data_IF_035694028740
#
_entry.id   IF_035694028740
#
_cell.length_a   1.000
_cell.length_b   1.000
_cell.length_c   1.000
_cell.angle_alpha   90.00
_cell.angle_beta   90.00
_cell.angle_gamma   90.00
#
_symmetry.space_group_name_H-M   'P 1'
#
loop_
_entity.id
_entity.type
_entity.pdbx_description
1 polymer ?
#
# COMPACT_ATOMS: atom_id res chain seq x y z
N UNK A 1 9.68 3.11 -11.88
CA UNK A 1 9.36 2.05 -12.59
C UNK A 1 7.93 1.93 -13.21
N UNK A 2 6.93 1.48 -13.55
CA UNK A 2 5.79 1.32 -13.97
C UNK A 2 4.70 1.13 -13.07
N UNK A 3 3.50 1.81 -12.49
CA UNK A 3 2.71 1.45 -11.18
C UNK A 3 1.42 1.70 -11.55
N UNK A 4 0.47 0.66 -11.20
CA UNK A 4 -0.66 0.79 -11.15
C UNK A 4 -1.71 1.32 -10.12
N UNK A 5 -2.08 1.95 -9.33
CA UNK A 5 -2.84 2.40 -8.64
C UNK A 5 -4.50 1.40 -8.59
N UNK A 6 -4.74 0.73 -8.51
CA UNK A 6 -6.15 -0.06 -7.76
C UNK A 6 -6.72 0.49 -6.35
N UNK A 7 -7.19 1.19 -6.61
CA UNK A 7 -8.07 2.66 -5.35
C UNK A 7 -7.75 3.33 -5.45
N UNK A 8 -8.23 4.59 -5.71
CA UNK A 8 -7.60 6.37 -5.65
C UNK A 8 -8.45 6.87 -4.43
N UNK A 9 -8.43 5.85 -3.63
CA UNK A 9 -8.35 6.53 -1.93
C UNK A 9 -7.98 7.39 -1.06
N UNK A 10 -7.85 7.20 -0.48
CA UNK A 10 -6.83 8.19 0.81
C UNK A 10 -5.40 7.58 0.69
N UNK A 11 -5.30 6.69 0.73
CA UNK A 11 -3.85 5.76 0.63
C UNK A 11 -2.95 5.77 -0.77
N UNK A 12 -4.53 4.91 -1.81
CA UNK A 12 -3.50 5.07 -2.97
C UNK A 12 -3.54 6.54 -3.74
N UNK A 13 -3.89 7.53 -3.16
CA UNK A 13 -4.18 8.48 -4.29
C UNK A 13 -2.82 9.18 -3.34
N UNK A 14 -2.76 9.52 -2.37
CA UNK A 14 -1.74 10.11 -1.78
C UNK A 14 -0.26 9.01 -2.23
N UNK A 15 0.26 7.51 -2.03
CA UNK A 15 0.64 6.88 -2.40
C UNK A 15 1.57 7.11 -3.91
N UNK A 16 0.29 6.97 -4.43
CA UNK A 16 0.18 7.15 -5.94
C UNK A 16 0.43 8.72 -6.92
N UNK A 17 0.70 9.40 -6.27
CA UNK A 17 1.30 10.62 -5.98
C UNK A 17 2.73 10.74 -5.94
N UNK A 18 3.30 10.17 -4.55
CA UNK A 18 4.35 10.46 -4.30
C UNK A 18 5.07 9.28 -4.53
N UNK A 19 4.39 8.25 -5.74
CA UNK A 19 5.33 7.42 -6.19
C UNK A 19 6.07 8.25 -7.69
N UNK A 20 4.49 9.30 -7.85
CA UNK A 20 4.76 9.79 -9.27
C UNK A 20 5.72 11.00 -9.16
N UNK A 21 5.98 11.33 -8.20
CA UNK A 21 7.02 12.26 -7.68
C UNK A 21 8.66 11.92 -7.68
N UNK A 22 8.31 10.39 -7.33
CA UNK A 22 10.03 9.71 -6.95
C UNK A 22 9.84 9.43 -8.40
N UNK A 23 9.32 9.86 -9.37
CA UNK A 23 10.14 9.93 -10.69
C UNK A 23 9.17 8.28 -11.54
N UNK A 24 8.52 7.69 -10.81
CA UNK A 24 7.51 6.38 -11.55
C UNK A 24 6.31 7.24 -12.67
N UNK A 25 6.01 5.99 -13.09
CA UNK A 25 5.42 6.13 -14.20
C UNK A 25 3.59 5.48 -13.64
N UNK A 26 3.18 6.63 -13.27
CA UNK A 26 1.82 5.92 -12.58
C UNK A 26 0.14 6.39 -13.44
N UNK A 27 0.01 5.13 -13.00
CA UNK A 27 -1.87 5.03 -13.94
C UNK A 27 -2.85 4.49 -12.59
N UNK A 28 -3.42 6.19 -12.15
CA UNK A 28 -4.51 6.27 -11.38
C UNK A 28 -5.94 5.67 -11.84
N UNK A 29 -6.32 4.62 -11.32
CA UNK A 29 -7.36 3.70 -11.43
C UNK A 29 -8.77 3.65 -10.36
N UNK A 30 -9.46 2.73 -10.40
CA UNK A 30 -10.43 2.31 -9.67
C UNK A 30 -11.04 3.87 -8.45
N UNK A 31 -11.89 4.21 -9.22
CA UNK A 31 -12.59 5.58 -8.50
C UNK A 31 -13.95 5.52 -9.09
N UNK A 32 -14.99 5.91 -8.52
CA UNK A 32 -16.31 6.55 -8.60
C UNK A 32 -16.38 7.60 -9.24
N UNK A 33 -15.13 8.51 -9.22
CA UNK A 33 -15.36 9.74 -10.52
C UNK A 33 -13.70 9.53 -11.21
N UNK A 34 -13.82 9.69 -11.97
CA UNK A 34 -13.05 9.79 -13.14
C UNK A 34 -12.27 11.35 -13.30
N UNK A 35 -12.74 12.35 -12.83
CA UNK A 35 -12.64 13.73 -12.65
C UNK A 35 -11.47 13.76 -11.55
N UNK A 36 -12.39 12.76 -10.60
CA UNK A 36 -10.98 13.19 -9.64
C UNK A 36 -9.51 11.90 -9.63
N UNK A 37 -9.83 11.23 -10.72
CA UNK A 37 -8.13 10.50 -10.87
C UNK A 37 -7.82 11.81 -11.77
N UNK A 38 -8.35 12.27 -13.01
CA UNK A 38 -7.52 12.74 -13.60
C UNK A 38 -6.66 14.08 -13.17
N UNK A 39 -7.77 14.27 -12.06
CA UNK A 39 -7.10 15.82 -10.67
C UNK A 39 -5.96 15.20 -10.40
N UNK A 40 -6.37 13.65 -9.78
CA UNK A 40 -4.59 13.06 -9.25
C UNK A 40 -3.53 13.32 -10.25
N UNK A 41 -4.03 12.57 -11.10
CA UNK A 41 -2.39 12.73 -12.50
C UNK A 41 -2.13 13.87 -12.32
N UNK A 42 -3.15 14.99 -12.82
CA UNK A 42 -2.45 16.41 -12.98
C UNK A 42 -1.65 16.93 -11.38
N UNK A 43 -2.10 16.53 -10.43
CA UNK A 43 -1.55 17.41 -9.29
C UNK A 43 -0.42 16.30 -8.45
N UNK A 44 -0.29 15.45 -9.28
CA UNK A 44 0.99 14.40 -8.55
C UNK A 44 2.45 14.99 -9.69
N UNK A 45 2.04 16.16 -10.36
CA UNK A 45 3.21 16.80 -10.77
C UNK A 45 4.66 15.91 -11.78
N UNK A 46 4.38 14.39 -11.74
CA UNK A 46 5.24 13.66 -12.39
C UNK A 46 5.04 12.90 -13.67
N UNK A 47 5.09 11.87 -13.94
CA UNK A 47 4.91 10.46 -15.04
C UNK A 47 3.50 9.99 -14.58
N UNK A 48 2.21 11.31 -14.32
CA UNK A 48 0.94 10.10 -14.17
C UNK A 48 -0.32 10.78 -15.21
N UNK A 49 -1.07 9.44 -14.98
CA UNK A 49 -2.59 9.36 -15.66
C UNK A 49 -3.40 8.41 -15.12
N UNK A 50 -4.94 9.16 -15.32
CA UNK A 50 -6.11 8.26 -15.26
C UNK A 50 -6.26 7.22 -16.20
N UNK A 51 -6.80 5.83 -15.89
CA UNK A 51 -7.05 5.02 -16.50
C UNK A 51 -7.94 3.84 -15.78
N UNK A 52 -8.33 3.37 -16.33
CA UNK A 52 -9.27 1.92 -16.17
C UNK A 52 -8.55 0.74 -15.04
N UNK A 53 -8.85 -0.23 -14.34
CA UNK A 53 -8.07 -0.92 -13.47
C UNK A 53 -7.20 -1.88 -14.38
N UNK A 54 -7.91 -2.02 -15.77
CA UNK A 54 -7.31 -2.94 -16.67
C UNK A 54 -5.96 -2.14 -17.33
N UNK A 55 -6.61 -0.68 -17.43
CA UNK A 55 -5.05 -0.29 -18.15
C UNK A 55 -4.19 -0.39 -17.10
N UNK A 56 -4.45 0.30 -16.00
CA UNK A 56 -3.03 0.15 -14.86
C UNK A 56 -2.43 -1.44 -14.82
N UNK A 57 -3.31 -2.44 -14.81
CA UNK A 57 -2.97 -3.39 -14.61
C UNK A 57 -1.51 -4.27 -15.68
N UNK A 58 -2.56 -3.65 -17.07
CA UNK A 58 -1.63 -4.06 -18.37
C UNK A 58 0.00 -2.98 -18.45
N UNK A 59 -0.30 -2.33 -17.71
CA UNK A 59 1.04 -1.34 -18.02
C UNK A 59 2.06 -1.00 -16.95
N UNK A 60 1.32 -1.82 -15.96
CA UNK A 60 2.36 -2.09 -14.42
C UNK A 60 3.56 -3.27 -13.89
N UNK A 61 4.37 -2.95 -14.27
CA UNK A 61 5.45 -3.97 -13.13
C UNK A 61 4.79 -4.11 -11.80
N UNK A 62 4.02 -2.95 -10.80
CA UNK A 62 3.89 -3.46 -9.78
C UNK A 62 2.09 -3.01 -9.55
N UNK A 63 1.88 -2.95 -8.66
CA UNK A 63 -0.20 -3.13 -8.60
C UNK A 63 0.26 -2.68 -7.47
N UNK A 64 -0.32 -1.14 -6.45
CA UNK A 64 -0.74 -1.27 -5.42
C UNK A 64 -2.37 -1.14 -5.42
N UNK A 65 -2.87 -2.31 -4.78
CA UNK A 65 -4.19 -2.38 -3.94
C UNK A 65 -4.31 -1.52 -2.58
N UNK A 66 -5.48 -0.56 -3.21
CA UNK A 66 -5.78 0.46 -2.01
C UNK A 66 -7.04 0.57 -1.76
N UNK A 67 -7.69 -0.35 -2.09
CA UNK A 67 -9.09 -0.70 -1.77
C UNK A 67 -9.36 -1.09 -0.61
N UNK A 68 -10.93 -0.94 0.33
CA UNK A 68 -11.66 -1.39 0.93
C UNK A 68 -11.99 -2.97 0.59
N UNK A 69 -11.65 -3.35 1.94
CA UNK A 69 -11.79 -5.31 1.82
C UNK A 69 -12.88 -5.79 0.71
N UNK A 70 -14.17 -4.89 0.88
CA UNK A 70 -15.33 -5.44 0.34
C UNK A 70 -15.15 -5.17 -0.99
N UNK A 71 -14.37 -4.43 -1.48
CA UNK A 71 -14.23 -3.91 -2.72
C UNK A 71 -12.84 -4.72 -3.66
N UNK A 72 -12.29 -5.60 -2.93
CA UNK A 72 -11.03 -6.36 -3.54
C UNK A 72 -11.74 -7.25 -4.80
N UNK A 73 -12.77 -8.03 -4.45
CA UNK A 73 -13.17 -8.84 -5.53
C UNK A 73 -13.91 -8.15 -6.74
N UNK A 74 -14.41 -7.00 -6.53
CA UNK A 74 -14.64 -6.14 -8.00
C UNK A 74 -13.39 -5.62 -8.41
N UNK A 75 -12.47 -4.49 -7.94
CA UNK A 75 -11.14 -4.38 -8.52
C UNK A 75 -10.56 -5.06 -9.22
N UNK A 76 -10.40 -6.70 -8.67
CA UNK A 76 -9.48 -7.62 -9.22
C UNK A 76 -10.88 -8.11 -10.63
N UNK A 77 -11.67 -8.04 -10.69
CA UNK A 77 -12.61 -8.44 -11.60
C UNK A 77 -12.19 -7.95 -13.01
N UNK A 78 -11.95 -6.30 -12.77
CA UNK A 78 -11.68 -5.55 -13.88
C UNK A 78 -9.96 -5.39 -14.31
N UNK A 79 -9.08 -6.04 -13.79
CA UNK A 79 -7.43 -5.93 -14.07
C UNK A 79 -7.13 -7.24 -15.21
N UNK A 80 -7.83 -8.14 -15.28
CA UNK A 80 -7.58 -9.05 -15.72
C UNK A 80 -6.70 -10.10 -15.51
N UNK A 81 -5.65 -10.34 -16.34
CA UNK A 81 -4.95 -11.12 -15.88
C UNK A 81 -3.81 -10.76 -15.37
N UNK A 82 -3.00 -11.04 -14.26
CA UNK A 82 -2.15 -10.60 -13.35
C UNK A 82 -1.08 -11.43 -13.19
N UNK A 83 -0.87 -12.44 -13.85
CA UNK A 83 0.14 -13.17 -13.93
C UNK A 83 1.58 -12.56 -14.07
N UNK A 84 2.45 -13.50 -12.88
CA UNK A 84 3.64 -12.66 -13.02
C UNK A 84 3.92 -10.89 -12.62
N UNK A 85 2.98 -10.11 -12.18
CA UNK A 85 2.82 -9.50 -11.72
C UNK A 85 3.06 -9.19 -10.30
N UNK A 86 3.66 -8.25 -9.44
CA UNK A 86 4.16 -8.06 -8.00
C UNK A 86 2.39 -7.03 -7.38
N UNK A 87 2.14 -7.37 -6.54
CA UNK A 87 0.78 -6.92 -6.02
C UNK A 87 1.38 -6.56 -4.55
N UNK A 88 1.45 -4.88 -4.33
CA UNK A 88 1.51 -4.73 -2.58
C UNK A 88 0.24 -4.56 -2.40
N UNK A 89 0.03 -5.05 -1.26
CA UNK A 89 -1.64 -4.61 -0.61
C UNK A 89 -1.41 -3.75 0.75
N UNK A 90 -2.21 -2.69 0.96
CA UNK A 90 -2.36 -1.99 1.93
C UNK A 90 -4.02 -2.20 2.32
N UNK A 91 -4.74 -3.00 2.09
CA UNK A 91 -5.94 -3.72 2.38
C UNK A 91 -6.35 -4.30 3.70
N UNK A 92 -6.80 -3.91 4.86
CA UNK A 92 -7.11 -4.63 5.68
C UNK A 92 -8.64 -4.88 5.42
N UNK A 93 -8.58 -6.32 6.12
CA UNK A 93 -9.58 -7.37 5.81
C UNK A 93 -10.53 -6.65 6.67
N UNK A 94 -11.62 -5.78 6.76
CA UNK A 94 -12.11 -5.04 7.23
C UNK A 94 -13.26 -5.83 7.53
N UNK A 95 -14.42 -5.76 8.67
CA UNK A 95 -15.56 -6.64 8.25
C UNK A 95 -16.38 -4.80 7.74
N UNK A 96 -17.58 -5.13 7.58
CA UNK A 96 -18.52 -4.08 6.78
C UNK A 96 -18.88 -2.92 7.86
N UNK A 97 -18.94 -2.62 8.82
CA UNK A 97 -18.64 -1.89 9.86
C UNK A 97 -17.43 -0.89 10.50
N UNK A 98 -16.07 -1.70 9.35
CA UNK A 98 -15.24 -1.02 10.13
C UNK A 98 -14.49 -1.02 11.41
N UNK A 99 -15.42 -2.66 12.20
CA UNK A 99 -14.95 -1.69 13.60
C UNK A 99 -13.71 -3.13 13.82
N UNK A 100 -13.53 -4.39 13.31
CA UNK A 100 -12.79 -5.19 13.38
C UNK A 100 -12.27 -6.04 12.42
N UNK A 101 -11.35 -6.33 12.37
CA UNK A 101 -10.65 -7.63 11.30
C UNK A 101 -11.63 -8.89 11.24
N UNK A 102 -12.14 -9.27 9.58
CA UNK A 102 -12.99 -10.49 9.40
C UNK A 102 -12.19 -11.67 9.60
N UNK A 103 -11.06 -10.90 9.27
CA UNK A 103 -9.83 -12.54 8.88
C UNK A 103 -8.46 -12.18 10.10
N UNK A 104 -8.40 -12.76 11.15
CA UNK A 104 -7.10 -12.43 11.86
C UNK A 104 -6.98 -13.91 12.48
N UNK A 105 -5.51 -13.78 13.24
CA UNK A 105 -4.87 -14.58 14.11
C UNK A 105 -4.20 -16.02 13.32
N UNK A 106 -5.35 -16.49 12.22
CA UNK A 106 -5.11 -17.97 11.95
C UNK A 106 -4.69 -17.60 10.44
N UNK A 107 -4.72 -16.75 9.83
CA UNK A 107 -5.06 -16.10 8.28
C UNK A 107 -4.52 -14.91 8.29
N UNK A 108 -4.59 -13.80 7.24
CA UNK A 108 -5.06 -12.83 6.80
C UNK A 108 -4.87 -12.32 5.85
N UNK A 109 -5.76 -10.65 5.92
CA UNK A 109 -6.21 -11.01 3.98
C UNK A 109 -5.16 -10.60 3.20
N UNK A 110 -3.88 -10.29 3.33
CA UNK A 110 -3.05 -10.57 2.29
C UNK A 110 -2.90 -12.24 2.11
N UNK A 111 -3.23 -13.12 2.62
CA UNK A 111 -2.92 -14.78 2.19
C UNK A 111 -4.14 -15.13 1.79
N UNK A 112 -5.30 -14.26 2.16
CA UNK A 112 -6.80 -14.49 1.02
C UNK A 112 -6.38 -13.96 -0.13
N UNK A 113 -5.52 -12.96 -0.49
CA UNK A 113 -5.80 -11.88 -1.55
C UNK A 113 -4.25 -13.38 -2.35
N UNK A 114 -3.46 -13.49 -1.82
CA UNK A 114 -2.78 -14.67 -2.85
C UNK A 114 -3.25 -15.72 -3.29
N UNK A 115 -3.91 -16.48 -2.57
CA UNK A 115 -4.97 -17.81 -2.96
C UNK A 115 -6.18 -16.78 -3.81
N UNK A 116 -6.46 -15.88 -4.09
CA UNK A 116 -7.41 -15.26 -5.06
C UNK A 116 -6.43 -14.80 -6.28
N UNK A 117 -5.39 -14.56 -6.15
CA UNK A 117 -4.58 -14.27 -7.61
C UNK A 117 -3.90 -15.03 -8.13
N UNK A 118 -3.23 -15.83 -7.18
CA UNK A 118 -2.71 -17.04 -7.76
C UNK A 118 -1.14 -17.30 -8.20
N UNK A 119 -1.12 -16.18 -9.41
CA UNK A 119 0.09 -16.37 -10.53
C UNK A 119 0.94 -15.20 -10.11
N UNK A 120 0.09 -14.19 -9.35
CA UNK A 120 1.13 -12.79 -8.78
C UNK A 120 1.48 -12.80 -7.49
N UNK A 121 2.34 -12.13 -7.36
CA UNK A 121 3.08 -12.43 -5.80
C UNK A 121 2.35 -11.09 -4.70
N UNK A 122 2.19 -11.84 -4.20
CA UNK A 122 1.68 -10.82 -2.97
C UNK A 122 2.45 -10.13 -1.89
N UNK A 123 2.75 -8.53 -1.56
CA UNK A 123 3.40 -7.98 -0.54
C UNK A 123 2.50 -7.51 0.05
N UNK A 124 2.54 -7.83 1.41
CA UNK A 124 1.65 -6.81 2.46
C UNK A 124 2.64 -5.50 2.90
N UNK A 125 2.29 -4.25 2.50
CA UNK A 125 2.95 -2.91 2.97
C UNK A 125 1.71 -1.89 3.62
N UNK A 126 2.26 -1.12 3.72
CA UNK A 126 1.93 0.34 4.11
C UNK A 126 1.01 0.67 5.23
N UNK A 127 0.03 -0.81 5.26
CA UNK A 127 -1.27 -0.72 5.63
C UNK A 127 -0.93 -0.17 7.48
N UNK A 128 0.03 -0.17 7.93
CA UNK A 128 0.64 0.15 9.40
C UNK A 128 1.07 1.19 9.70
N UNK A 129 0.89 2.21 9.11
CA UNK A 129 0.97 3.40 9.02
C UNK A 129 -0.24 4.20 8.35
N UNK A 130 -1.04 5.51 9.02
CA UNK A 130 -2.55 6.23 8.78
C UNK A 130 -1.66 7.14 7.26
N UNK A 131 -2.46 7.54 6.22
CA UNK A 131 -2.22 7.71 5.26
C UNK A 131 -1.87 9.43 5.58
N UNK A 132 -2.14 9.97 6.02
CA UNK A 132 -1.77 11.18 7.36
C UNK A 132 -0.71 11.62 7.06
N UNK A 133 0.30 10.40 7.55
CA UNK A 133 1.85 10.78 7.67
C UNK A 133 2.78 10.70 6.66
N UNK A 134 2.60 10.24 5.32
CA UNK A 134 2.73 10.00 3.74
C UNK A 134 3.51 11.06 3.30
N UNK A 135 2.50 12.36 3.73
CA UNK A 135 3.69 13.06 2.81
C UNK A 135 4.71 13.91 3.72
N UNK A 136 4.41 13.85 5.00
CA UNK A 136 5.34 14.66 5.98
C UNK A 136 6.44 13.46 5.87
N UNK A 137 6.18 12.73 5.53
CA UNK A 137 7.78 11.43 5.13
C UNK A 137 8.39 11.59 4.15
N UNK A 138 7.64 11.27 2.93
CA UNK A 138 8.23 11.44 2.23
C UNK A 138 9.19 13.18 2.09
N UNK A 139 8.48 14.41 2.35
CA UNK A 139 9.35 15.37 2.38
C UNK A 139 10.35 15.73 3.19
N UNK A 140 9.88 15.18 4.58
CA UNK A 140 11.10 15.27 5.52
C UNK A 140 12.68 14.12 4.89
N UNK A 141 12.52 13.37 4.25
CA UNK A 141 12.85 12.09 3.19
C UNK A 141 14.57 12.50 3.37
N UNK A 142 15.11 13.83 2.51
CA UNK A 142 16.14 14.41 2.54
C UNK A 142 16.42 15.16 3.83
N UNK A 143 15.88 15.62 4.73
CA UNK A 143 16.27 16.69 6.03
C UNK A 143 16.64 15.46 7.35
N UNK A 144 16.07 14.32 6.98
CA UNK A 144 16.42 13.55 8.32
C UNK A 144 16.91 12.61 7.88
N UNK A 145 18.04 12.12 8.62
CA UNK A 145 19.20 10.58 8.98
C UNK A 145 18.18 9.78 9.37
N UNK A 146 17.28 9.85 10.48
CA UNK A 146 16.70 8.87 11.08
C UNK A 146 15.61 8.70 10.79
N UNK A 147 14.89 7.31 9.41
CA UNK A 147 13.58 7.51 9.00
C UNK A 147 12.60 6.86 9.39
N UNK A 148 11.54 6.88 9.92
CA UNK A 148 10.00 5.92 10.22
C UNK A 148 10.85 4.45 9.89
N UNK A 149 10.07 3.56 10.19
CA UNK A 149 10.49 2.03 9.75
C UNK A 149 9.04 2.21 9.05
N UNK A 150 8.71 1.06 8.49
CA UNK A 150 7.78 0.85 7.57
C UNK A 150 7.91 -0.77 7.24
N UNK A 151 7.32 -1.79 8.05
CA UNK A 151 7.21 -3.14 8.03
C UNK A 151 6.70 -3.75 6.67
N UNK A 152 7.20 -4.83 6.01
CA UNK A 152 6.77 -5.44 5.17
C UNK A 152 6.82 -6.31 4.78
N UNK A 153 6.18 -7.88 4.54
CA UNK A 153 6.00 -9.12 4.30
C UNK A 153 5.45 -9.75 2.79
N UNK A 154 6.17 -11.24 2.62
CA UNK A 154 5.96 -11.16 1.23
C UNK A 154 6.70 -13.04 1.39
N UNK A 155 6.11 -13.48 0.61
CA UNK A 155 6.83 -14.63 -0.16
C UNK A 155 8.03 -14.66 -1.17
N UNK A 156 7.79 -14.14 -1.98
CA UNK A 156 8.63 -13.95 -3.12
C UNK A 156 9.79 -12.97 -3.06
N UNK A 157 10.76 -13.24 -3.33
CA UNK A 157 11.73 -11.97 -2.91
C UNK A 157 12.13 -11.20 -3.72
N UNK A 158 11.87 -10.98 -4.92
CA UNK A 158 11.76 -9.84 -6.08
C UNK A 158 10.89 -9.00 -6.17
N UNK A 159 9.51 -9.58 -5.52
CA UNK A 159 8.36 -8.57 -4.74
C UNK A 159 8.85 -7.61 -3.98
N UNK A 160 9.23 -8.61 -2.63
CA UNK A 160 9.81 -8.02 -1.92
C UNK A 160 10.91 -7.05 -1.92
N UNK A 161 11.54 -6.70 -2.83
CA UNK A 161 12.92 -6.20 -3.28
C UNK A 161 11.96 -4.70 -4.12
N UNK A 162 11.18 -4.91 -4.89
CA UNK A 162 10.17 -3.64 -5.37
C UNK A 162 9.65 -3.22 -4.14
N UNK A 163 8.67 -3.83 -3.34
CA UNK A 163 8.04 -3.05 -2.28
C UNK A 163 9.06 -2.12 -1.56
N UNK A 164 9.99 -2.92 -1.15
CA UNK A 164 11.12 -2.21 -0.25
C UNK A 164 11.67 -0.83 -0.78
N UNK A 165 12.07 -1.05 -2.59
CA UNK A 165 11.81 0.07 -3.20
C UNK A 165 11.24 1.35 -2.94
N UNK A 166 9.80 0.72 -3.42
CA UNK A 166 8.57 2.01 -2.97
C UNK A 166 8.60 2.29 -1.53
N UNK A 167 8.82 1.61 -0.30
CA UNK A 167 8.85 2.25 0.92
C UNK A 167 10.10 2.80 0.85
N UNK A 168 11.32 2.93 0.41
CA UNK A 168 11.74 3.96 0.42
C UNK A 168 11.86 4.96 -0.33
N UNK A 169 11.18 4.70 -1.38
CA UNK A 169 10.84 6.31 -2.61
C UNK A 169 9.73 7.27 -1.64
N UNK A 170 8.86 6.54 -0.95
CA UNK A 170 7.74 7.20 0.24
C UNK A 170 8.81 7.93 1.43
N UNK A 171 10.07 7.54 1.64
CA UNK A 171 11.12 8.00 2.73
C UNK A 171 11.06 7.21 3.77
N UNK A 172 10.35 5.67 3.83
CA UNK A 172 10.50 5.45 5.03
C UNK A 172 11.85 4.43 5.06
N UNK A 173 12.20 3.67 6.30
CA UNK A 173 13.07 2.40 6.31
C UNK A 173 11.64 1.18 6.23
N UNK A 174 12.31 0.67 5.19
CA UNK A 174 12.05 -0.67 5.16
C UNK A 174 12.30 -1.84 5.80
N UNK A 175 11.53 -2.04 6.58
CA UNK A 175 11.53 -3.40 7.50
C UNK A 175 11.18 -4.81 7.09
N UNK A 176 11.87 -5.88 6.26
CA UNK A 176 11.74 -7.02 6.05
C UNK A 176 11.12 -7.86 7.48
N UNK A 177 9.54 -8.11 7.67
CA UNK A 177 9.20 -8.91 8.28
C UNK A 177 9.03 -10.44 8.40
N UNK A 178 9.14 -10.39 6.78
CA UNK A 178 9.44 -11.99 6.65
C UNK A 178 8.39 -12.68 5.65
N UNK A 179 8.07 -13.70 5.54
CA UNK A 179 7.28 -14.45 4.80
C UNK A 179 5.59 -13.85 4.82
N UNK A 180 4.87 -14.08 3.70
CA UNK A 180 3.24 -13.38 3.85
C UNK A 180 2.28 -14.26 5.22
N UNK A 181 2.53 -15.29 5.64
CA UNK A 181 2.07 -15.59 7.08
C UNK A 181 1.78 -14.56 8.11
N UNK A 182 3.33 -13.35 7.85
CA UNK A 182 3.90 -12.40 8.86
C UNK A 182 2.56 -11.38 8.89
N UNK A 183 1.31 -11.21 7.88
CA UNK A 183 0.74 -10.34 7.76
C UNK A 183 -0.10 -10.60 8.99
N UNK A 184 -0.82 -12.09 9.43
CA UNK A 184 -1.25 -12.34 10.43
C UNK A 184 -1.08 -11.59 11.69
N UNK A 185 0.32 -10.19 12.02
CA UNK A 185 0.69 -10.22 13.18
C UNK A 185 0.62 -8.14 12.47
N UNK A 186 0.88 -8.41 11.71
CA UNK A 186 1.20 -6.46 10.61
C UNK A 186 -0.32 -6.23 10.29
N UNK A 187 -1.52 -6.95 10.52
CA UNK A 187 -2.87 -6.42 10.07
C UNK A 187 -3.30 -6.47 11.63
N UNK A 188 -3.52 -7.07 12.46
CA UNK A 188 -3.82 -6.61 14.29
C UNK A 188 -2.72 -5.13 14.15
N UNK A 189 -1.86 -5.32 14.08
CA UNK A 189 -0.82 -4.14 14.19
C UNK A 189 -1.21 -2.54 13.85
N UNK A 190 -1.83 -2.65 12.37
CA UNK A 190 -2.25 -1.76 12.00
C UNK A 190 -3.40 -1.11 12.55
N UNK A 191 -4.62 -2.10 13.20
CA UNK A 191 -5.44 -1.81 14.44
C UNK A 191 -4.81 -0.76 15.43
N UNK A 192 -4.07 -1.23 16.56
CA UNK A 192 -3.45 -0.44 17.12
C UNK A 192 -2.57 0.98 16.54
N UNK A 193 -2.60 0.75 15.25
CA UNK A 193 -1.67 2.19 14.96
C UNK A 193 -2.84 2.92 15.02
N UNK A 194 -4.08 2.15 14.29
CA UNK A 194 -5.68 2.98 14.19
C UNK A 194 -5.83 3.43 15.35
N UNK A 195 -5.73 2.97 16.68
CA UNK A 195 -5.93 3.35 17.73
C UNK A 195 -5.60 4.30 18.23
N UNK A 196 -3.99 5.01 17.82
CA UNK A 196 -3.64 5.42 18.54
C UNK A 196 -3.77 6.82 17.60
N UNK A 197 -4.03 6.73 16.30
CA UNK A 197 -4.35 7.39 15.53
C UNK A 197 -5.84 8.17 15.31
N UNK A 198 -7.06 7.61 15.69
CA UNK A 198 -7.90 8.36 15.74
C UNK A 198 -8.79 7.90 17.21
N UNK A 199 -8.63 7.19 17.75
CA UNK A 199 -8.77 7.41 19.19
C UNK A 199 -7.85 7.86 20.27
N UNK A 200 -7.07 8.30 19.98
CA UNK A 200 -6.49 9.11 20.62
C UNK A 200 -6.18 10.97 20.69
N UNK A 201 -5.76 11.90 21.24
CA UNK A 201 -5.30 13.31 21.39
C UNK A 201 -4.33 13.53 20.84
N UNK A 202 -3.29 12.68 20.43
CA UNK A 202 -2.10 13.38 19.54
C UNK A 202 -2.51 13.21 17.51
N UNK A 203 -3.37 12.55 17.33
CA UNK A 203 -3.96 12.97 15.80
C UNK A 203 -3.27 11.74 15.05
N UNK A 204 -3.55 11.66 13.99
CA UNK A 204 -2.86 10.63 13.07
C UNK A 204 -1.70 10.71 11.83
N UNK A 205 -1.39 12.26 12.75
CA UNK A 205 0.18 11.99 12.09
C UNK A 205 1.30 11.53 12.25
N UNK A 206 1.42 10.00 12.90
CA UNK A 206 1.90 8.99 13.32
C UNK A 206 2.63 8.27 12.53
N UNK A 207 3.91 7.99 13.10
CA UNK A 207 4.64 6.92 12.66
C UNK A 207 5.26 6.02 13.37
N UNK A 208 5.85 4.92 13.62
CA UNK A 208 6.89 4.59 14.21
C UNK A 208 8.13 3.95 13.87
N UNK A 209 8.73 3.41 14.40
CA UNK A 209 10.76 3.23 14.53
C UNK A 209 10.69 2.10 14.90
N UNK A 210 11.39 0.83 14.41
CA UNK A 210 12.45 -0.40 15.29
C UNK A 210 13.75 0.21 15.20
N UNK A 211 13.90 0.19 16.26
CA UNK A 211 16.13 0.14 16.33
C UNK A 211 15.93 -1.06 17.23
N UNK A 212 17.43 -1.50 16.85
CA UNK A 212 17.87 -2.54 17.14
C UNK A 212 19.48 -2.70 17.72
N UNK A 213 19.24 -2.88 19.15
CA UNK A 213 20.52 -2.60 19.98
C UNK A 213 20.90 -4.18 20.03
N UNK A 214 22.54 -3.51 19.18
CA UNK A 214 23.32 -4.95 19.38
C UNK A 214 23.83 -5.51 18.03
N UNK A 215 23.70 -4.49 17.04
CA UNK A 215 24.29 -5.01 15.71
C UNK A 215 25.62 -4.51 15.80
#
# INVERSE_FOLDING_TARGET
>A
MRIGILGSGLMGGKLGTIFARAGHDVVFSYSRSERKLKRLARKAEGHARAGTPRQAALHADALLLAVHWSRVADVLKQTGDLSGKVIITCSLPMNAKDTALAVAHTSSGAEMLARKVGKADVVSAFSTVPSEVLFEVFDAKRRTRRRPSLMYCGDDQDAKEVAATLIRDVGFEPVDAGPLRIARYLEPFALAMAQLAYEGDEGPEIAYRIERFGM
#
